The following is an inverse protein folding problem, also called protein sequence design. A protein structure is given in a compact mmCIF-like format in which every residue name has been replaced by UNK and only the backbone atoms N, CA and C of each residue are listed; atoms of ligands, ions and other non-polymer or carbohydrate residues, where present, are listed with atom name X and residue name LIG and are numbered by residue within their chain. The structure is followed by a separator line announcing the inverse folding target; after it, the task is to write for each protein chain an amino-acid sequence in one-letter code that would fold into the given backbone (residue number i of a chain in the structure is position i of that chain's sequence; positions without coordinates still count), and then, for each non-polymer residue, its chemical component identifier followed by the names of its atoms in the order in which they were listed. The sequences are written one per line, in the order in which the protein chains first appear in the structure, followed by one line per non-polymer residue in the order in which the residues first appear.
data_IF_962065885836
#
_entry.id   IF_962065885836
#
_cell.length_a   1.000
_cell.length_b   1.000
_cell.length_c   1.000
_cell.angle_alpha   90.00
_cell.angle_beta   90.00
_cell.angle_gamma   90.00
#
_symmetry.space_group_name_H-M   'P 1'
#
loop_
_entity.id
_entity.type
_entity.pdbx_description
1 polymer ?
#
# COMPACT_ATOMS: atom_id res chain seq x y z
N UNK A 1 5.95 11.32 -11.29
CA UNK A 1 6.56 10.21 -10.12
C UNK A 1 4.88 9.79 -9.63
N UNK A 2 3.86 10.26 -9.59
CA UNK A 2 3.20 9.94 -9.08
C UNK A 2 2.48 8.84 -9.07
N UNK A 3 2.30 8.55 -11.13
CA UNK A 3 1.84 7.91 -11.92
C UNK A 3 2.82 6.44 -12.22
N UNK A 4 4.17 6.20 -11.45
CA UNK A 4 4.41 4.60 -11.50
C UNK A 4 4.22 4.02 -10.41
N UNK A 5 3.80 5.01 -9.07
CA UNK A 5 3.47 3.45 -7.92
C UNK A 5 2.06 3.04 -8.00
N UNK A 6 1.34 3.98 -8.92
CA UNK A 6 -0.06 3.06 -8.90
C UNK A 6 -0.06 1.91 -9.71
N UNK A 7 0.88 1.56 -10.72
CA UNK A 7 1.13 0.99 -11.68
C UNK A 7 1.62 -0.31 -11.00
N UNK A 8 2.90 0.01 -10.33
CA UNK A 8 3.39 -1.61 -9.64
C UNK A 8 2.25 -2.25 -9.18
N UNK A 9 1.70 -1.65 -7.75
CA UNK A 9 1.30 -2.16 -6.89
C UNK A 9 -0.58 -2.94 -7.86
N UNK A 10 -0.87 -2.25 -8.91
CA UNK A 10 -2.14 -3.35 -9.02
C UNK A 10 -2.17 -3.93 -9.70
N UNK A 11 -0.82 -4.21 -10.86
CA UNK A 11 -0.46 -5.64 -11.44
C UNK A 11 -0.02 -6.36 -10.73
N UNK A 12 0.24 -6.48 -10.04
CA UNK A 12 1.06 -7.62 -8.77
C UNK A 12 -0.05 -8.58 -8.52
N UNK A 13 -1.45 -7.98 -8.41
CA UNK A 13 -2.49 -8.47 -7.57
C UNK A 13 -3.79 -9.35 -8.56
N UNK A 14 -3.69 -8.92 -9.65
CA UNK A 14 -4.35 -8.79 -10.98
C UNK A 14 -3.93 -10.16 -11.74
N UNK A 15 -2.47 -10.52 -11.52
CA UNK A 15 -2.17 -11.59 -12.08
C UNK A 15 -2.08 -13.04 -11.32
N UNK A 16 -1.72 -12.93 -10.15
CA UNK A 16 -1.22 -13.73 -9.24
C UNK A 16 -2.02 -14.75 -8.67
N UNK A 17 -2.55 -16.15 -9.13
CA UNK A 17 -2.96 -17.00 -8.73
C UNK A 17 -5.02 -16.50 -8.57
N UNK A 18 -5.57 -17.20 -9.64
CA UNK A 18 -6.96 -17.43 -10.10
C UNK A 18 -7.40 -18.77 -8.81
N UNK A 19 -6.91 -19.42 -8.32
CA UNK A 19 -7.28 -20.09 -7.35
C UNK A 19 -6.03 -20.30 -6.08
N UNK A 20 -5.67 -19.06 -5.18
CA UNK A 20 -4.87 -19.15 -4.22
C UNK A 20 -5.94 -19.71 -3.10
N UNK A 21 -6.11 -20.56 -2.55
CA UNK A 21 -7.22 -21.52 -1.53
C UNK A 21 -8.50 -20.95 -1.62
N UNK A 22 -9.52 -21.94 -2.34
CA UNK A 22 -11.06 -22.07 -1.85
C UNK A 22 -12.37 -20.90 -1.94
N UNK A 23 -11.60 -19.77 -2.76
CA UNK A 23 -12.33 -18.45 -3.27
C UNK A 23 -12.33 -17.94 -4.97
N UNK A 24 -13.22 -17.04 -5.44
CA UNK A 24 -13.18 -16.61 -6.75
C UNK A 24 -12.83 -15.26 -6.13
N UNK A 25 -12.01 -14.85 -7.16
CA UNK A 25 -12.00 -13.25 -7.22
C UNK A 25 -12.98 -12.89 -8.52
N UNK A 26 -13.53 -11.96 -8.31
CA UNK A 26 -14.64 -11.44 -9.15
C UNK A 26 -13.69 -10.92 -10.78
N UNK A 27 -14.74 -11.26 -11.28
CA UNK A 27 -14.38 -11.74 -12.97
C UNK A 27 -15.57 -10.69 -13.64
N UNK A 28 -16.45 -9.81 -13.31
CA UNK A 28 -17.06 -8.65 -13.81
C UNK A 28 -16.36 -8.01 -14.92
N UNK A 29 -17.42 -7.23 -16.47
CA UNK A 29 -16.54 -6.46 -17.05
C UNK A 29 -16.35 -5.51 -16.83
N UNK A 30 -17.42 -4.66 -15.99
CA UNK A 30 -16.51 -3.09 -15.21
C UNK A 30 -15.85 -3.76 -14.22
N UNK A 31 -15.58 -4.22 -12.99
CA UNK A 31 -14.29 -4.59 -12.24
C UNK A 31 -13.21 -4.63 -12.88
N UNK A 32 -13.17 -5.59 -14.27
CA UNK A 32 -11.87 -5.42 -15.01
C UNK A 32 -11.45 -4.13 -15.38
N UNK A 33 -12.40 -3.84 -16.17
CA UNK A 33 -12.21 -2.15 -16.96
C UNK A 33 -11.87 -1.08 -15.79
N UNK A 34 -12.35 -1.54 -14.85
CA UNK A 34 -12.13 -0.47 -13.74
C UNK A 34 -10.14 -0.33 -13.19
N UNK A 35 -10.04 -1.78 -13.00
CA UNK A 35 -8.55 -1.93 -12.82
C UNK A 35 -7.82 -1.56 -14.10
N UNK A 36 -7.77 -2.20 -15.25
CA UNK A 36 -7.39 -1.68 -16.03
C UNK A 36 -7.02 -0.27 -16.47
N UNK A 37 -8.70 0.66 -16.54
CA UNK A 37 -8.27 1.89 -16.73
C UNK A 37 -6.88 2.70 -15.41
N UNK A 38 -7.37 2.28 -14.13
CA UNK A 38 -6.52 2.61 -12.80
C UNK A 38 -5.22 2.49 -13.18
N UNK A 39 -4.61 0.94 -13.99
CA UNK A 39 -3.25 0.75 -14.27
C UNK A 39 -2.73 1.60 -15.29
N UNK A 40 -3.54 2.32 -16.35
CA UNK A 40 -3.56 3.04 -17.37
C UNK A 40 -3.48 4.76 -17.18
N UNK A 41 -4.07 4.77 -15.37
CA UNK A 41 -3.92 5.98 -14.62
C UNK A 41 -5.09 6.91 -15.55
N UNK A 42 -6.18 6.18 -16.30
CA UNK A 42 -7.20 6.84 -16.56
C UNK A 42 -8.53 7.02 -15.57
N UNK A 43 -8.10 8.02 -14.19
CA UNK A 43 -8.79 8.09 -13.18
C UNK A 43 -10.13 8.01 -13.29
N UNK A 44 -10.85 8.95 -14.24
CA UNK A 44 -12.22 9.37 -14.44
C UNK A 44 -12.89 7.97 -15.05
N UNK A 45 -11.86 7.18 -16.40
CA UNK A 45 -12.90 5.75 -16.43
C UNK A 45 -12.80 4.84 -15.66
N UNK A 46 -11.74 4.66 -14.49
CA UNK A 46 -11.60 3.64 -13.81
C UNK A 46 -12.58 4.34 -12.51
N UNK A 47 -13.17 5.46 -12.13
CA UNK A 47 -13.98 5.98 -11.41
C UNK A 47 -15.48 5.08 -11.66
N UNK A 48 -15.88 5.72 -13.26
CA UNK A 48 -16.96 5.05 -13.75
C UNK A 48 -17.00 3.84 -13.66
N UNK A 49 -15.84 3.07 -14.45
CA UNK A 49 -16.25 1.62 -14.49
C UNK A 49 -16.52 1.02 -13.24
N UNK A 50 -15.93 1.49 -12.03
CA UNK A 50 -16.22 0.89 -10.74
C UNK A 50 -17.46 1.23 -9.74
N UNK A 51 -17.88 2.21 -10.25
CA UNK A 51 -18.98 3.08 -10.24
C UNK A 51 -20.12 2.07 -10.68
N UNK A 52 -20.06 1.73 -11.83
CA UNK A 52 -20.76 0.48 -12.50
C UNK A 52 -21.03 -0.75 -12.00
N UNK A 53 -19.63 -0.98 -11.36
CA UNK A 53 -19.18 -2.23 -10.73
C UNK A 53 -19.96 -1.94 -9.13
N UNK A 54 -19.64 -1.09 -8.96
CA UNK A 54 -20.47 -1.23 -7.32
C UNK A 54 -21.75 -1.08 -7.15
N UNK A 55 -22.55 -0.53 -7.84
CA UNK A 55 -24.43 -0.40 -8.41
C UNK A 55 -24.69 -1.58 -8.53
N UNK A 56 -24.23 -2.61 -9.26
CA UNK A 56 -24.51 -3.93 -9.81
C UNK A 56 -24.79 -4.77 -8.75
N UNK A 57 -22.71 -4.91 -8.45
CA UNK A 57 -22.06 -5.34 -6.93
C UNK A 57 -21.62 -5.31 -5.73
N UNK A 58 -22.64 -4.45 -5.31
CA UNK A 58 -21.94 -3.58 -3.87
C UNK A 58 -21.60 -3.98 -2.86
N UNK A 59 -21.71 -5.66 -2.74
CA UNK A 59 -20.72 -6.24 -1.61
C UNK A 59 -19.25 -6.62 -2.46
N UNK A 60 -18.39 -6.20 -3.50
CA UNK A 60 -17.17 -6.66 -4.52
C UNK A 60 -16.50 -5.74 -3.64
N UNK A 61 -16.08 -6.53 -2.19
CA UNK A 61 -14.82 -5.86 -1.55
C UNK A 61 -13.52 -5.06 -2.11
N UNK A 62 -13.18 -6.10 -3.64
CA UNK A 62 -12.34 -5.91 -4.25
C UNK A 62 -12.40 -4.85 -5.21
N UNK A 63 -13.52 -4.67 -5.89
CA UNK A 63 -14.00 -2.97 -6.50
C UNK A 63 -13.88 -1.64 -6.00
N UNK A 64 -14.18 -2.07 -3.98
CA UNK A 64 -14.42 -0.96 -3.36
C UNK A 64 -12.62 -0.38 -2.98
N UNK A 65 -11.83 -1.45 -2.48
CA UNK A 65 -10.55 -1.21 -2.70
C UNK A 65 -9.72 -0.49 -3.75
N UNK A 66 -10.15 -0.86 -4.66
CA UNK A 66 -9.96 0.34 -6.15
C UNK A 66 -10.52 1.81 -6.30
N UNK A 67 -11.43 1.67 -5.66
CA UNK A 67 -12.70 2.85 -5.59
C UNK A 67 -11.58 3.48 -4.34
N UNK A 68 -11.27 3.14 -3.43
CA UNK A 68 -10.83 3.62 -2.57
C UNK A 68 -9.55 4.60 -3.00
N UNK A 69 -8.59 3.96 -3.43
CA UNK A 69 -7.59 4.12 -4.55
C UNK A 69 -8.08 5.43 -5.03
N UNK A 70 -8.99 5.38 -6.40
CA UNK A 70 -9.51 6.52 -7.05
C UNK A 70 -10.01 7.53 -6.45
N UNK A 71 -10.62 7.75 -5.24
CA UNK A 71 -11.51 8.36 -4.25
C UNK A 71 -10.21 9.41 -3.47
N UNK A 72 -8.99 8.93 -2.97
CA UNK A 72 -7.85 9.25 -2.51
C UNK A 72 -7.23 9.94 -4.04
N UNK A 73 -6.83 9.68 -4.71
CA UNK A 73 -6.38 10.52 -6.05
C UNK A 73 -7.18 11.25 -6.41
N UNK A 74 -8.37 11.45 -6.51
CA UNK A 74 -9.60 12.66 -6.46
C UNK A 74 -9.57 13.97 -5.11
N UNK A 75 -8.73 13.10 -4.05
CA UNK A 75 -8.94 13.90 -2.81
C UNK A 75 -10.45 13.55 -2.07
N UNK A 76 -11.14 13.06 -2.60
CA UNK A 76 -12.38 13.05 -1.61
C UNK A 76 -11.81 11.69 -0.45
N UNK A 77 -11.19 11.88 0.53
CA UNK A 77 -11.01 11.55 1.55
C UNK A 77 -11.91 10.65 2.10
N UNK A 78 -13.53 11.31 2.81
CA UNK A 78 -14.40 10.49 3.19
C UNK A 78 -14.96 9.72 2.03
N UNK A 79 -15.12 9.49 1.16
CA UNK A 79 -15.76 8.72 -0.22
C UNK A 79 -14.15 7.60 0.46
N UNK A 80 -13.03 8.06 0.02
CA UNK A 80 -12.04 7.11 0.23
C UNK A 80 -11.81 6.12 1.11
N UNK A 81 -12.41 6.42 2.50
CA UNK A 81 -12.36 6.09 3.84
C UNK A 81 -13.80 4.88 3.80
N UNK A 82 -14.78 5.78 3.49
CA UNK A 82 -15.83 4.75 3.32
C UNK A 82 -15.65 3.43 2.41
N UNK A 83 -14.68 3.63 1.14
CA UNK A 83 -14.81 2.52 0.46
C UNK A 83 -13.97 1.42 1.02
N UNK A 84 -12.52 1.86 1.55
CA UNK A 84 -11.45 1.02 2.32
C UNK A 84 -12.32 -0.09 3.59
N UNK A 85 -12.99 0.83 4.12
CA UNK A 85 -13.84 0.26 4.99
C UNK A 85 -14.84 -0.60 4.60
N UNK A 86 -15.81 -0.92 3.35
CA UNK A 86 -16.38 -1.61 3.01
C UNK A 86 -15.34 -2.87 1.87
N UNK A 87 -14.03 -2.58 1.52
CA UNK A 87 -13.51 -3.68 1.46
C UNK A 87 -13.40 -4.53 2.34
N UNK A 88 -12.36 -3.78 3.11
CA UNK A 88 -12.16 -4.68 4.26
C UNK A 88 -13.07 -5.58 5.31
N UNK A 89 -14.56 -5.45 4.79
CA UNK A 89 -15.66 -6.09 5.19
C UNK A 89 -16.22 -7.10 4.64
N UNK A 90 -15.71 -7.07 3.15
CA UNK A 90 -16.12 -7.63 2.28
C UNK A 90 -15.17 -8.71 1.46
N UNK A 91 -14.26 -8.21 1.52
CA UNK A 91 -12.62 -9.27 1.12
C UNK A 91 -12.89 -10.21 2.01
N UNK A 92 -12.90 -11.58 1.81
CA UNK A 92 -13.20 -12.99 2.42
C UNK A 92 -11.48 -12.96 3.30
N UNK A 93 -11.43 -13.39 4.39
CA UNK A 93 -10.42 -13.66 5.19
C UNK A 93 -9.36 -14.27 4.96
N UNK A 94 -9.78 -15.35 3.78
CA UNK A 94 -8.96 -16.27 3.37
C UNK A 94 -7.88 -15.47 2.11
N UNK A 95 -8.60 -14.20 1.94
CA UNK A 95 -7.70 -14.20 0.48
C UNK A 95 -6.49 -12.92 1.35
N UNK A 96 -5.81 -13.33 2.19
CA UNK A 96 -4.88 -12.61 3.12
C UNK A 96 -4.03 -10.95 2.02
N UNK A 97 -3.78 -11.48 0.82
CA UNK A 97 -3.32 -10.50 -0.28
C UNK A 97 -3.93 -9.57 -0.34
N UNK A 98 -5.17 -9.53 -0.57
CA UNK A 98 -5.91 -8.41 -1.26
C UNK A 98 -6.55 -7.57 0.41
N UNK A 99 -6.62 -8.58 1.53
CA UNK A 99 -6.74 -7.87 2.83
C UNK A 99 -5.48 -6.94 3.51
N UNK A 100 -4.08 -7.89 3.15
CA UNK A 100 -3.43 -6.96 3.50
C UNK A 100 -3.49 -5.18 2.69
N UNK A 101 -3.86 -5.84 1.51
CA UNK A 101 -3.53 -4.66 0.27
C UNK A 101 -5.05 -3.47 0.78
N UNK A 102 -5.86 -3.65 1.34
CA UNK A 102 -6.67 -2.99 1.98
C UNK A 102 -6.62 -2.20 3.11
N UNK A 103 -5.80 -3.13 4.08
CA UNK A 103 -5.00 -2.15 5.41
C UNK A 103 -3.87 -1.59 4.85
N UNK A 104 -3.34 -1.94 4.23
CA UNK A 104 -2.19 -1.05 3.42
C UNK A 104 -2.69 0.54 2.99
N UNK A 105 -3.75 0.38 2.33
CA UNK A 105 -4.52 1.71 1.61
C UNK A 105 -5.25 2.10 2.68
N UNK A 106 -5.76 1.54 3.34
CA UNK A 106 -6.29 2.33 4.29
C UNK A 106 -5.32 3.18 5.79
N UNK A 107 -3.99 2.12 6.26
CA UNK A 107 -2.92 3.00 6.71
C UNK A 107 -2.42 3.87 6.07
N UNK A 108 -2.27 4.49 4.63
CA UNK A 108 -1.85 5.45 3.87
C UNK A 108 -2.96 6.48 4.01
N UNK A 109 -4.22 6.05 3.83
CA UNK A 109 -5.44 7.39 3.86
C UNK A 109 -5.20 7.98 5.94
N UNK A 110 -5.03 7.06 6.63
CA UNK A 110 -4.79 7.37 7.69
C UNK A 110 -3.49 8.28 8.15
N UNK A 111 -2.51 7.76 7.48
CA UNK A 111 -1.11 8.56 7.41
C UNK A 111 -1.03 10.12 6.91
N UNK A 112 -2.13 10.58 5.84
CA UNK A 112 -2.70 11.28 5.11
C UNK A 112 -3.51 12.02 5.99
N UNK A 113 -4.48 11.98 6.68
CA UNK A 113 -5.41 11.99 7.82
C UNK A 113 -4.42 12.42 9.52
N UNK A 114 -3.05 11.98 9.52
CA UNK A 114 -2.29 12.62 10.51
C UNK A 114 -3.14 11.64 11.36
N UNK A 115 -3.14 10.82 11.29
CA UNK A 115 -3.72 9.45 12.22
C UNK A 115 -2.51 8.17 12.66
N UNK A 116 -1.67 8.87 13.04
CA UNK A 116 -0.34 7.57 12.72
C UNK A 116 -0.28 6.55 13.62
N UNK A 117 -1.08 6.70 14.63
CA UNK A 117 -1.32 5.44 15.92
C UNK A 117 -1.84 4.31 15.07
N UNK A 118 -3.02 4.96 14.32
CA UNK A 118 -4.18 4.02 13.65
C UNK A 118 -3.49 3.55 12.40
N UNK A 119 -2.72 4.35 11.61
CA UNK A 119 -2.23 3.67 10.60
C UNK A 119 -0.70 2.59 10.56
N UNK A 120 -0.60 2.83 11.59
CA UNK A 120 0.91 2.01 12.40
C UNK A 120 -0.11 1.02 12.25
N UNK A 121 -1.25 0.68 13.15
CA UNK A 121 -2.06 -0.54 13.50
C UNK A 121 -2.61 -1.36 11.91
N UNK A 122 -2.75 -0.21 11.27
CA UNK A 122 -3.51 -0.82 10.19
C UNK A 122 -2.03 -2.06 9.20
N UNK A 123 -0.79 -0.93 9.63
CA UNK A 123 0.12 -1.41 8.64
C UNK A 123 1.04 -2.72 9.17
N UNK A 124 0.42 -2.68 10.25
CA UNK A 124 0.81 -4.02 10.92
C UNK A 124 0.23 -5.30 10.63
N UNK A 125 -1.45 -5.07 10.69
CA UNK A 125 -2.21 -5.98 10.03
C UNK A 125 -1.67 -6.03 8.29
N UNK A 126 -1.51 -5.29 7.69
CA UNK A 126 -0.43 -5.51 6.32
C UNK A 126 0.45 -6.56 6.30
N UNK A 127 1.39 -6.48 7.43
CA UNK A 127 2.84 -7.26 7.67
C UNK A 127 2.70 -8.33 7.98
N UNK A 128 1.20 -8.24 8.55
CA UNK A 128 1.22 -9.49 9.79
C UNK A 128 0.26 -10.69 8.36
N UNK A 129 -0.04 -10.26 7.72
CA UNK A 129 -0.66 -10.87 6.31
C UNK A 129 0.26 -11.45 5.14
N UNK A 130 0.94 -9.87 4.99
CA UNK A 130 2.13 -10.40 3.91
C UNK A 130 3.60 -10.09 4.33
N UNK A 131 4.21 -11.37 5.36
CA UNK A 131 5.48 -10.48 5.86
C UNK A 131 6.54 -10.49 4.49
N UNK A 132 6.49 -10.93 3.58
CA UNK A 132 7.47 -10.65 2.47
C UNK A 132 7.05 -9.62 1.59
N UNK A 133 6.00 -8.86 1.65
CA UNK A 133 5.43 -7.94 0.99
C UNK A 133 6.05 -6.28 1.57
N UNK A 134 7.53 -5.62 0.70
CA UNK A 134 8.30 -4.65 1.12
C UNK A 134 7.39 -3.28 0.86
N UNK A 135 6.51 -3.59 0.51
CA UNK A 135 5.63 -2.41 0.23
C UNK A 135 5.06 -1.77 1.53
N UNK A 136 4.54 -2.65 2.26
CA UNK A 136 4.05 -2.77 3.60
C UNK A 136 4.97 -2.41 4.39
N UNK A 137 6.25 -2.50 4.80
CA UNK A 137 7.55 -1.96 5.76
C UNK A 137 7.34 -0.61 4.99
N UNK A 138 7.91 -0.08 3.56
CA UNK A 138 8.36 1.35 3.23
C UNK A 138 7.04 2.10 3.58
N UNK A 139 5.76 1.79 3.60
CA UNK A 139 4.60 2.74 4.21
C UNK A 139 5.00 2.90 5.37
N UNK A 140 5.09 1.16 6.74
CA UNK A 140 5.47 1.78 7.78
C UNK A 140 6.57 2.65 8.36
N UNK A 141 7.17 2.51 7.67
CA UNK A 141 8.76 3.81 7.83
C UNK A 141 8.45 4.86 7.33
N UNK A 142 7.47 5.21 6.11
CA UNK A 142 6.72 6.61 5.84
C UNK A 142 6.14 7.53 7.46
N UNK A 143 4.68 6.43 7.81
CA UNK A 143 3.90 6.87 9.16
C UNK A 143 5.13 7.09 10.06
N UNK A 144 5.87 6.09 10.57
CA UNK A 144 6.88 6.25 11.35
C UNK A 144 8.07 7.35 11.36
N UNK A 145 8.63 7.90 9.92
CA UNK A 145 9.31 9.02 10.21
C UNK A 145 8.37 10.42 9.96
N UNK A 146 6.97 10.18 9.41
CA UNK A 146 5.91 11.48 9.66
C UNK A 146 5.51 11.28 11.51
N UNK A 147 5.67 10.47 12.21
CA UNK A 147 5.62 10.51 13.68
C UNK A 147 6.72 11.01 14.20
N UNK A 148 8.01 11.07 13.53
CA UNK A 148 8.96 11.21 14.29
C UNK A 148 9.87 10.04 15.09
N UNK A 149 9.22 8.81 14.89
CA UNK A 149 9.96 7.59 15.46
C UNK A 149 11.25 7.10 13.95
N UNK A 150 12.31 7.79 13.91
CA UNK A 150 13.27 7.78 13.44
C UNK A 150 13.72 6.16 13.50
N UNK A 151 14.19 6.24 14.35
CA UNK A 151 14.64 4.70 14.58
C UNK A 151 13.74 3.57 14.01
N UNK A 152 12.49 3.58 14.95
CA UNK A 152 11.47 3.02 13.60
C UNK A 152 11.21 2.69 12.05
N UNK A 153 11.59 3.75 11.67
CA UNK A 153 11.69 4.02 10.09
C UNK A 153 12.49 3.09 9.71
N UNK A 154 14.01 3.58 10.51
CA UNK A 154 15.53 2.44 9.73
C UNK A 154 14.86 1.33 10.17
N UNK A 155 14.46 0.57 10.99
CA UNK A 155 14.44 -0.89 11.23
C UNK A 155 13.31 -1.44 10.05
N UNK A 156 12.56 -0.68 9.76
CA UNK A 156 11.83 -0.92 8.34
C UNK A 156 12.11 -1.22 7.33
N UNK A 157 12.88 -0.01 7.03
CA UNK A 157 13.70 0.52 5.59
C UNK A 157 15.03 -0.87 5.63
N UNK A 158 15.40 -1.11 6.72
CA UNK A 158 16.14 -2.35 6.93
C UNK A 158 15.91 -3.56 6.48
N UNK A 159 14.68 -3.76 7.12
CA UNK A 159 13.68 -5.33 6.62
C UNK A 159 13.15 -5.28 5.19
N UNK A 160 12.69 -3.89 4.76
CA UNK A 160 12.89 -3.59 3.18
C UNK A 160 13.94 -4.05 2.20
N UNK A 161 14.61 -3.69 2.78
CA UNK A 161 16.12 -3.97 1.84
C UNK A 161 16.39 -5.37 2.16
N UNK A 162 16.51 -5.97 2.83
CA UNK A 162 16.84 -7.13 3.30
C UNK A 162 16.16 -8.14 2.40
N UNK A 163 14.34 -7.70 2.32
CA UNK A 163 13.27 -8.48 1.41
C UNK A 163 13.84 -8.36 -0.11
N UNK A 164 13.70 -7.11 -0.36
CA UNK A 164 14.65 -6.79 -2.01
C UNK A 164 15.10 -5.56 -2.23
N UNK A 165 16.05 -5.44 -3.01
CA UNK A 165 17.16 -3.99 -3.39
C UNK A 165 15.97 -3.27 -4.09
N UNK A 166 15.29 -2.48 -3.66
CA UNK A 166 14.48 -1.34 -4.00
C UNK A 166 15.38 -0.36 -4.35
N UNK A 167 15.39 0.74 -5.43
CA UNK A 167 15.87 1.73 -5.94
C UNK A 167 15.32 2.33 -4.92
N UNK A 168 14.29 3.11 -4.83
CA UNK A 168 13.14 3.42 -3.51
C UNK A 168 13.79 3.62 -2.36
N UNK A 169 13.93 2.43 -1.52
CA UNK A 169 14.04 2.03 -0.45
C UNK A 169 15.32 3.17 -0.39
N UNK A 170 16.12 3.52 -0.78
CA UNK A 170 17.46 4.51 -0.81
C UNK A 170 16.80 5.90 -0.65
N UNK A 171 15.47 6.32 -1.89
CA UNK A 171 15.05 7.79 -1.57
C UNK A 171 14.42 7.67 -0.25
N UNK A 172 14.05 6.51 0.54
CA UNK A 172 13.13 6.91 1.93
C UNK A 172 14.11 6.59 2.93
N UNK A 173 15.64 6.40 2.51
CA UNK A 173 16.76 6.28 3.44
C UNK A 173 17.09 8.00 3.25
N UNK A 174 17.43 8.48 1.87
CA UNK A 174 17.41 9.69 2.46
C UNK A 174 16.65 10.75 3.04
N UNK A 175 15.25 10.79 2.20
CA UNK A 175 14.14 11.48 2.81
C UNK A 175 14.55 11.50 5.09
N UNK A 176 14.27 9.99 5.41
CA UNK A 176 14.89 10.16 6.74
C UNK A 176 15.86 10.72 7.47
N UNK A 177 17.16 10.66 6.13
CA UNK A 177 18.21 11.11 6.70
C UNK A 177 17.93 12.93 7.06
N UNK A 178 17.31 13.28 6.45
CA UNK A 178 16.70 14.74 5.92
C UNK A 178 15.41 14.97 7.24
N UNK A 179 14.56 14.27 8.14
CA UNK A 179 14.42 14.18 8.91
C UNK A 179 14.71 14.32 9.79
N UNK A 180 15.65 13.57 9.91
CA UNK A 180 16.75 13.77 11.17
C UNK A 180 18.28 13.69 10.82
N UNK A 181 18.51 14.97 11.30
CA UNK A 181 19.85 15.39 10.45
C UNK A 181 20.86 15.40 11.78
N UNK A 182 20.68 14.38 12.45
CA UNK A 182 21.67 14.06 13.78
C UNK A 182 22.79 13.25 13.16
N UNK A 183 23.87 13.84 13.84
CA UNK A 183 24.98 13.10 13.07
C UNK A 183 25.57 11.62 13.85
N UNK A 184 24.84 11.13 14.39
CA UNK A 184 24.78 9.47 15.20
C UNK A 184 24.41 8.87 14.46
N UNK A 185 23.05 8.82 14.11
CA UNK A 185 21.98 8.75 13.44
C UNK A 185 22.46 8.53 12.45
N UNK A 186 22.79 9.74 11.47
CA UNK A 186 23.55 9.44 9.93
C UNK A 186 24.51 8.85 10.27
N UNK A 187 25.20 8.42 11.19
CA UNK A 187 26.82 6.61 10.97
C UNK A 187 25.80 6.06 11.05
N UNK A 188 24.43 5.88 11.73
CA UNK A 188 23.66 4.42 11.80
C UNK A 188 23.07 4.47 10.43
N UNK A 189 22.53 5.21 10.10
CA UNK A 189 21.87 4.82 8.65
C UNK A 189 23.07 4.73 7.49
N UNK A 190 24.05 4.83 7.20
CA UNK A 190 25.14 4.73 6.61
C UNK A 190 26.12 3.44 6.33
N UNK A 191 25.98 3.16 8.09
CA UNK A 191 26.45 1.30 8.46
C UNK A 191 25.13 0.82 7.83
N UNK A 192 23.76 0.81 7.65
CA UNK A 192 22.86 0.22 7.47
C UNK A 192 23.12 -0.32 6.27
N UNK A 193 23.03 0.97 5.32
CA UNK A 193 23.43 0.89 3.56
C UNK A 193 24.95 -0.17 3.84
N UNK A 194 26.06 0.51 4.24
CA UNK A 194 26.95 -0.76 3.49
C UNK A 194 27.09 -2.21 3.87
N UNK A 195 26.28 -1.98 4.43
CA UNK A 195 26.39 -3.94 5.48
C UNK A 195 25.27 -4.82 4.19
N UNK A 196 23.99 -4.06 3.68
CA UNK A 196 23.30 -4.13 2.57
C UNK A 196 23.66 -4.44 1.60
N UNK A 197 24.62 -3.86 0.99
CA UNK A 197 25.31 -3.68 -0.08
C UNK A 197 26.36 -4.66 -0.19
N UNK A 198 26.89 -5.14 0.86
CA UNK A 198 28.09 -6.11 1.55
C UNK A 198 27.73 -7.32 1.07
N UNK A 199 26.59 -7.50 1.49
CA UNK A 199 25.78 -9.02 1.35
C UNK A 199 25.49 -9.55 0.23
N UNK A 200 25.65 -8.99 -0.99
CA UNK A 200 25.37 -9.21 -2.34
C UNK A 200 26.33 -9.81 -3.19
#
# INVERSE_FOLDING_TARGET
MKTLIITLICGLLAVNSLFAKGFERPVTADYQKGVEALNEGNIEQAYTYLTNELNANPENGYAHCYMALVCNFCGDAKLAFHAVNESLRFIPEADTEYRAFAYYTRGMLLMNAKAYAEAEEDLDEAIRLTPSDVENYKARAEVYMNNGKYEESLADLQMAMKLDSHADVYDLMMQLLQANPDPVFFDEVTSAFSNATAAR
#
